data_IF_569188834822
#
_entry.id   IF_569188834822
#
_cell.length_a   1.000
_cell.length_b   1.000
_cell.length_c   1.000
_cell.angle_alpha   90.00
_cell.angle_beta   90.00
_cell.angle_gamma   90.00
#
_symmetry.space_group_name_H-M   'P 1'
#
loop_
_entity.id
_entity.type
_entity.pdbx_description
1 polymer ?
#
# COMPACT_ATOMS: atom_id res chain seq x y z
N UNK A 1 -4.80 44.32 8.67
CA UNK A 1 -5.99 43.04 8.94
C UNK A 1 -5.57 42.02 8.57
N UNK A 2 -4.81 40.96 9.53
CA UNK A 2 -4.61 40.09 8.93
C UNK A 2 -5.35 38.90 8.49
N UNK A 3 -5.38 38.21 7.53
CA UNK A 3 -5.70 37.11 6.47
C UNK A 3 -6.23 35.83 7.23
N UNK A 4 -7.38 35.32 8.10
CA UNK A 4 -7.76 34.61 8.97
C UNK A 4 -7.49 32.66 7.99
N UNK A 5 -6.46 32.38 7.86
CA UNK A 5 -5.97 31.12 7.39
C UNK A 5 -7.78 29.90 7.58
N UNK A 6 -8.28 29.79 6.42
CA UNK A 6 -9.30 28.98 6.57
C UNK A 6 -9.26 27.34 6.51
N UNK A 7 -8.82 26.96 7.95
CA UNK A 7 -8.66 25.51 7.51
C UNK A 7 -9.44 24.58 6.84
N UNK A 8 -8.74 23.77 6.03
CA UNK A 8 -8.83 22.81 4.77
C UNK A 8 -10.43 21.72 5.61
N UNK A 9 -11.38 22.00 5.70
CA UNK A 9 -12.58 20.76 6.18
C UNK A 9 -12.19 19.43 5.65
N UNK A 10 -11.97 18.53 5.99
CA UNK A 10 -11.53 17.09 5.69
C UNK A 10 -13.01 16.84 5.37
N UNK A 11 -13.20 16.54 3.78
CA UNK A 11 -14.62 15.93 3.12
C UNK A 11 -14.63 14.37 3.50
N UNK A 12 -15.80 14.39 4.88
CA UNK A 12 -16.22 13.05 5.05
C UNK A 12 -16.01 12.35 3.76
N UNK A 13 -15.22 10.85 3.94
CA UNK A 13 -15.77 9.83 2.71
C UNK A 13 -17.26 9.49 2.80
N UNK A 14 -17.98 9.53 1.87
CA UNK A 14 -19.24 8.44 2.27
C UNK A 14 -19.16 7.42 1.99
N UNK A 15 -20.08 6.85 2.78
CA UNK A 15 -20.32 5.80 3.64
C UNK A 15 -21.80 5.22 3.14
N UNK A 16 -21.49 4.12 3.17
CA UNK A 16 -23.32 3.42 1.94
C UNK A 16 -23.75 3.54 3.08
N UNK A 17 -25.29 4.04 2.71
CA UNK A 17 -26.29 4.28 3.65
C UNK A 17 -26.98 2.63 4.09
N UNK A 18 -26.59 1.62 3.34
CA UNK A 18 -27.08 0.60 3.41
C UNK A 18 -26.26 -0.06 5.12
N UNK A 19 -24.68 0.40 5.03
CA UNK A 19 -23.96 -0.37 6.20
C UNK A 19 -24.39 -0.01 8.06
N UNK A 20 -24.18 -0.66 8.81
CA UNK A 20 -24.36 -1.21 9.71
C UNK A 20 -24.34 1.05 10.71
N UNK A 21 -24.60 1.11 11.32
CA UNK A 21 -24.44 2.46 12.35
C UNK A 21 -23.48 1.80 13.29
N UNK A 22 -22.57 2.30 13.09
CA UNK A 22 -21.41 1.86 14.02
C UNK A 22 -22.43 1.97 15.97
N UNK A 23 -22.18 1.27 16.65
CA UNK A 23 -22.67 0.77 18.27
C UNK A 23 -22.65 1.47 18.94
N UNK A 24 -23.36 2.52 19.76
CA UNK A 24 -23.35 3.36 20.84
C UNK A 24 -22.29 2.92 22.24
N UNK A 25 -21.18 3.70 22.75
CA UNK A 25 -20.40 2.99 23.90
C UNK A 25 -21.57 3.70 25.06
N UNK A 26 -21.22 2.48 26.21
CA UNK A 26 -21.94 3.04 27.34
C UNK A 26 -22.30 4.23 27.89
N UNK A 27 -21.11 4.91 27.71
CA UNK A 27 -21.28 6.54 28.12
C UNK A 27 -22.42 7.33 26.77
N UNK A 28 -22.36 6.90 25.66
CA UNK A 28 -23.35 7.38 24.62
C UNK A 28 -24.61 6.71 25.24
N UNK A 29 -24.89 5.93 25.43
CA UNK A 29 -26.37 5.18 25.97
C UNK A 29 -26.77 5.97 27.45
N UNK A 30 -25.68 6.22 28.26
CA UNK A 30 -26.21 6.70 29.36
C UNK A 30 -26.61 8.63 28.36
N UNK A 31 -25.50 8.79 28.06
CA UNK A 31 -26.21 10.02 27.60
C UNK A 31 -27.17 10.79 26.81
N UNK A 32 -27.66 9.24 25.91
CA UNK A 32 -28.97 9.59 25.61
C UNK A 32 -29.92 9.71 26.54
N UNK A 33 -29.76 8.95 27.47
CA UNK A 33 -31.06 8.63 28.49
C UNK A 33 -30.92 9.83 29.37
N UNK A 34 -29.66 10.68 29.94
CA UNK A 34 -29.72 11.92 30.38
C UNK A 34 -30.04 12.86 29.57
N UNK A 35 -30.07 13.46 27.99
CA UNK A 35 -30.84 14.22 27.55
C UNK A 35 -32.10 13.99 26.88
N UNK A 36 -32.70 12.93 27.48
CA UNK A 36 -33.96 12.52 27.10
C UNK A 36 -35.11 13.02 28.58
N UNK A 37 -34.33 12.74 29.81
CA UNK A 37 -34.87 13.44 31.07
C UNK A 37 -34.33 15.24 30.83
N UNK A 38 -33.50 15.98 30.72
CA UNK A 38 -32.91 16.97 30.75
C UNK A 38 -33.43 18.12 29.81
N UNK A 39 -34.70 18.71 29.73
CA UNK A 39 -34.99 19.64 28.88
C UNK A 39 -34.39 21.44 29.26
N UNK A 40 -33.66 21.55 30.18
CA UNK A 40 -33.47 23.07 29.88
C UNK A 40 -31.83 23.51 29.85
N UNK A 41 -31.72 24.52 29.95
CA UNK A 41 -30.35 24.97 29.55
C UNK A 41 -29.41 24.25 27.67
N UNK A 42 -28.47 25.39 27.71
CA UNK A 42 -28.02 25.56 26.15
C UNK A 42 -27.26 23.43 26.03
N UNK A 43 -27.02 22.83 24.95
CA UNK A 43 -26.21 21.82 25.18
C UNK A 43 -25.08 21.74 25.68
N UNK A 44 -24.21 23.06 25.66
CA UNK A 44 -22.68 22.73 26.50
C UNK A 44 -23.04 22.75 28.13
N UNK A 45 -24.22 22.90 28.57
CA UNK A 45 -24.56 22.98 29.70
C UNK A 45 -25.12 22.09 30.21
N UNK A 46 -25.91 20.86 29.39
CA UNK A 46 -26.32 20.16 28.93
C UNK A 46 -25.24 18.91 29.20
N UNK A 47 -24.42 18.96 28.45
CA UNK A 47 -22.98 18.55 28.32
C UNK A 47 -21.94 18.41 29.66
N UNK A 48 -22.08 19.30 29.90
CA UNK A 48 -21.32 19.22 31.51
C UNK A 48 -21.99 18.64 32.65
N UNK A 49 -23.39 18.79 33.13
CA UNK A 49 -24.30 18.28 33.62
C UNK A 49 -23.90 16.12 33.34
N UNK A 50 -24.13 15.90 31.99
CA UNK A 50 -24.38 14.97 31.83
C UNK A 50 -22.95 14.00 31.81
N UNK A 51 -21.48 14.55 32.15
CA UNK A 51 -19.98 14.35 32.21
C UNK A 51 -20.05 14.62 33.84
N UNK A 52 -20.38 15.20 34.88
CA UNK A 52 -20.67 15.03 35.93
C UNK A 52 -21.25 14.24 36.80
N UNK A 53 -22.64 13.42 36.22
CA UNK A 53 -23.38 12.64 36.31
C UNK A 53 -23.14 11.35 36.27
N UNK A 54 -22.53 11.05 34.61
CA UNK A 54 -21.23 9.86 34.51
C UNK A 54 -20.33 9.70 35.72
N UNK A 55 -19.70 10.66 36.32
CA UNK A 55 -18.70 9.98 36.87
C UNK A 55 -19.22 9.50 38.48
N UNK A 56 -20.47 10.10 38.58
CA UNK A 56 -21.01 9.81 39.79
C UNK A 56 -22.38 8.84 39.86
N UNK A 57 -22.31 8.55 38.94
CA UNK A 57 -22.95 7.28 38.75
C UNK A 57 -22.68 5.64 39.58
N UNK A 58 -23.50 5.30 40.10
CA UNK A 58 -23.22 4.07 40.85
C UNK A 58 -22.49 3.15 39.57
N UNK A 59 -21.63 2.00 40.19
CA UNK A 59 -20.97 1.30 39.92
C UNK A 59 -22.04 0.36 38.71
N UNK A 60 -22.67 -0.05 39.67
CA UNK A 60 -24.33 -1.14 38.98
C UNK A 60 -24.99 -0.48 38.41
N UNK A 61 -24.92 0.92 38.17
CA UNK A 61 -25.15 1.17 37.02
C UNK A 61 -24.56 1.42 35.73
N UNK A 62 -23.36 1.71 35.84
CA UNK A 62 -22.59 2.42 34.62
C UNK A 62 -22.40 0.40 34.15
N UNK A 63 -22.02 -0.79 35.19
CA UNK A 63 -22.30 -2.79 34.43
C UNK A 63 -23.40 -2.21 33.69
N UNK A 64 -24.53 -2.09 34.33
CA UNK A 64 -25.86 -1.86 33.39
C UNK A 64 -25.60 -1.35 31.52
N UNK A 65 -24.97 -0.30 31.53
CA UNK A 65 -24.70 0.49 30.32
C UNK A 65 -23.69 -0.29 29.75
N UNK A 66 -22.22 -0.76 30.15
CA UNK A 66 -21.47 -1.93 29.69
C UNK A 66 -22.26 -2.94 29.14
N UNK A 67 -23.28 -3.49 29.72
CA UNK A 67 -23.88 -4.80 29.45
C UNK A 67 -24.69 -4.34 27.79
N UNK A 68 -25.61 -2.92 28.09
CA UNK A 68 -26.32 -2.77 26.74
C UNK A 68 -25.57 -2.23 25.82
N UNK A 69 -24.07 -1.74 25.57
CA UNK A 69 -23.13 -1.95 24.91
C UNK A 69 -22.76 -2.27 24.54
N UNK A 70 -21.98 -3.33 24.85
CA UNK A 70 -21.71 -4.92 24.42
C UNK A 70 -23.09 -5.73 23.95
N UNK A 71 -23.94 -5.60 24.15
CA UNK A 71 -25.06 -6.40 23.41
C UNK A 71 -25.53 -5.40 21.93
N UNK A 72 -25.33 -4.07 21.90
CA UNK A 72 -25.54 -3.48 20.97
C UNK A 72 -24.27 -3.68 20.02
N UNK A 73 -23.04 -4.06 20.56
CA UNK A 73 -21.92 -4.38 19.90
C UNK A 73 -22.26 -5.37 19.13
N UNK A 74 -22.80 -6.57 19.55
CA UNK A 74 -23.09 -7.98 19.07
C UNK A 74 -23.70 -8.09 18.42
N UNK A 75 -25.16 -7.08 18.31
CA UNK A 75 -25.89 -6.80 17.17
C UNK A 75 -25.46 -6.13 15.67
N UNK A 76 -24.71 -5.12 16.38
CA UNK A 76 -23.82 -4.93 15.16
C UNK A 76 -22.20 -5.67 14.37
N UNK A 77 -22.51 -6.39 15.10
CA UNK A 77 -21.52 -7.38 14.50
C UNK A 77 -22.28 -8.13 13.40
N UNK A 78 -23.45 -9.00 14.06
CA UNK A 78 -24.47 -9.39 13.13
C UNK A 78 -24.86 -8.95 11.40
N UNK A 79 -25.13 -7.47 12.34
CA UNK A 79 -25.73 -6.82 10.86
C UNK A 79 -24.64 -6.39 9.67
N UNK A 80 -23.25 -6.44 10.35
CA UNK A 80 -22.13 -6.15 9.31
C UNK A 80 -22.05 -7.89 8.72
N UNK A 81 -22.06 -8.72 9.62
CA UNK A 81 -22.49 -10.28 9.06
C UNK A 81 -23.42 -10.44 7.91
N UNK A 82 -24.22 -9.43 7.96
CA UNK A 82 -25.60 -9.86 7.02
C UNK A 82 -25.54 -8.54 5.76
N UNK A 83 -24.56 -8.02 6.10
CA UNK A 83 -24.23 -6.30 5.26
C UNK A 83 -23.94 -7.01 3.67
N UNK A 84 -24.36 -6.94 2.84
CA UNK A 84 -24.13 -6.94 1.24
C UNK A 84 -23.87 -5.55 0.88
N UNK A 85 -22.81 -4.98 0.21
CA UNK A 85 -22.49 -3.80 -0.30
C UNK A 85 -23.16 -3.62 -1.30
N UNK A 86 -23.57 -2.17 -1.70
CA UNK A 86 -24.29 -1.72 -2.17
C UNK A 86 -23.36 -1.39 -3.93
N UNK A 87 -23.40 -1.59 -4.99
CA UNK A 87 -22.91 -0.96 -6.23
C UNK A 87 -22.03 -0.01 -6.03
N UNK A 88 -20.43 -0.17 -5.72
CA UNK A 88 -19.38 0.71 -5.48
C UNK A 88 -18.86 1.15 -4.51
N UNK A 89 -19.50 0.22 -3.72
CA UNK A 89 -18.95 -0.03 -1.85
C UNK A 89 -18.41 -0.95 -1.39
N UNK A 90 -17.40 -1.44 -0.57
CA UNK A 90 -16.57 -2.83 -0.08
C UNK A 90 -17.34 -2.98 0.84
N UNK A 91 -16.98 -3.99 1.58
CA UNK A 91 -17.15 -4.85 2.37
C UNK A 91 -17.23 -4.07 3.86
N UNK A 92 -16.56 -2.53 3.94
CA UNK A 92 -16.61 -1.35 5.03
C UNK A 92 -17.44 -0.89 4.56
N UNK A 93 -18.21 -0.72 4.29
CA UNK A 93 -19.28 0.24 3.66
C UNK A 93 -18.25 1.08 3.38
N UNK A 94 -17.28 1.80 2.40
CA UNK A 94 -16.97 2.60 2.54
C UNK A 94 -16.76 2.63 0.84
N UNK A 95 -17.04 3.79 0.07
CA UNK A 95 -17.23 3.95 -1.17
C UNK A 95 -15.66 3.28 -2.01
N UNK A 96 -16.07 2.29 -2.85
CA UNK A 96 -15.08 1.44 -3.24
C UNK A 96 -14.12 2.74 -4.14
N UNK A 97 -12.96 2.78 -4.04
CA UNK A 97 -12.17 3.68 -4.95
C UNK A 97 -12.11 2.92 -6.34
N UNK A 98 -12.73 3.78 -7.55
CA UNK A 98 -13.07 3.13 -8.69
C UNK A 98 -10.99 3.85 -9.13
N UNK A 99 -10.49 2.48 -8.83
CA UNK A 99 -8.94 3.03 -9.61
C UNK A 99 -7.84 2.64 -8.31
N UNK A 100 -7.10 1.89 -8.48
CA UNK A 100 -5.76 1.63 -8.18
C UNK A 100 -5.64 1.15 -6.79
N UNK A 101 -6.39 -0.08 -6.38
CA UNK A 101 -6.04 -0.53 -5.12
C UNK A 101 -4.95 -1.64 -5.80
N UNK A 102 -3.61 -0.62 -4.44
CA UNK A 102 -2.36 -1.11 -4.45
C UNK A 102 -2.36 -0.98 -3.00
N UNK A 103 -2.56 -2.19 -2.31
CA UNK A 103 -2.52 -2.33 -1.02
C UNK A 103 -1.07 -1.39 -0.55
N UNK A 104 -0.93 -0.57 0.24
CA UNK A 104 0.60 -0.03 0.15
C UNK A 104 0.95 -1.08 1.21
N UNK A 105 1.23 -2.21 0.89
CA UNK A 105 2.23 -2.94 1.54
C UNK A 105 3.39 -2.45 1.12
N UNK A 106 4.32 -1.84 2.43
CA UNK A 106 5.31 -1.22 2.11
C UNK A 106 6.12 -2.21 1.09
N UNK A 107 6.48 -2.73 -0.29
CA UNK A 107 7.39 -3.59 -0.49
C UNK A 107 8.43 -2.55 -0.89
N UNK A 108 9.64 -2.67 0.67
CA UNK A 108 10.54 -2.11 0.27
C UNK A 108 10.83 -1.79 -1.28
N UNK A 109 11.16 -1.07 -2.19
CA UNK A 109 11.22 -0.77 -3.83
C UNK A 109 12.73 -1.55 -3.58
N UNK A 110 13.35 -2.77 -3.85
CA UNK A 110 14.50 -3.53 -4.28
C UNK A 110 15.25 -2.54 -4.58
N UNK A 111 16.24 -2.08 -3.83
CA UNK A 111 17.45 -1.23 -4.62
C UNK A 111 18.25 -2.28 -4.72
N UNK A 112 18.98 -1.55 -6.39
CA UNK A 112 20.69 -2.40 -6.12
C UNK A 112 21.26 -2.33 -5.46
N UNK A 113 22.25 -3.53 -4.94
CA UNK A 113 23.02 -3.84 -3.94
C UNK A 113 24.03 -2.89 -4.14
N UNK A 114 24.67 -3.07 -5.48
CA UNK A 114 25.55 -2.04 -6.23
C UNK A 114 25.45 -0.77 -6.02
N UNK A 115 23.78 0.14 -5.82
CA UNK A 115 23.80 1.52 -5.95
C UNK A 115 24.41 1.97 -4.77
N UNK A 116 24.99 3.30 -5.13
CA UNK A 116 25.50 4.63 -4.02
C UNK A 116 24.49 4.60 -3.11
N UNK A 117 24.76 4.02 -1.84
CA UNK A 117 24.17 4.64 -0.70
C UNK A 117 23.41 6.03 -0.86
N UNK A 118 22.21 6.64 -0.63
CA UNK A 118 22.04 7.94 -0.70
C UNK A 118 22.37 8.67 0.16
N UNK A 119 22.33 10.13 -0.21
CA UNK A 119 22.98 10.54 1.15
C UNK A 119 22.03 11.12 2.23
N UNK A 120 22.66 11.01 3.35
CA UNK A 120 22.18 11.31 4.79
C UNK A 120 22.01 12.79 5.16
N UNK A 121 20.61 12.91 5.69
CA UNK A 121 20.17 14.55 6.19
C UNK A 121 21.19 15.04 7.11
N UNK A 122 21.03 15.88 7.49
CA UNK A 122 21.51 16.95 9.03
C UNK A 122 21.12 16.19 10.06
N UNK A 123 19.97 16.37 9.93
CA UNK A 123 19.12 15.92 11.46
C UNK A 123 19.48 14.02 11.55
N UNK A 124 19.64 13.02 10.74
CA UNK A 124 19.69 12.09 10.36
C UNK A 124 21.34 11.73 10.95
N UNK A 125 22.17 12.40 10.27
CA UNK A 125 23.35 12.39 10.90
C UNK A 125 23.44 12.53 12.44
N UNK A 126 22.87 13.91 13.10
CA UNK A 126 22.83 14.26 14.57
C UNK A 126 22.03 13.03 15.04
N UNK A 127 20.74 12.53 14.67
CA UNK A 127 20.38 11.01 15.13
C UNK A 127 21.24 9.93 15.23
N UNK A 128 21.92 9.44 14.53
CA UNK A 128 23.06 8.49 14.43
C UNK A 128 24.28 9.10 15.35
N UNK A 129 24.63 10.00 15.41
CA UNK A 129 25.65 10.40 16.43
C UNK A 129 25.24 10.06 17.92
N UNK A 130 23.94 10.82 18.23
CA UNK A 130 23.45 10.83 19.63
C UNK A 130 22.45 9.13 19.69
N UNK A 131 22.56 8.44 18.64
CA UNK A 131 21.88 7.35 18.70
C UNK A 131 22.32 6.68 20.49
N UNK A 132 23.63 6.47 20.78
CA UNK A 132 24.30 5.68 21.34
C UNK A 132 23.64 6.60 22.89
N UNK A 133 23.93 8.15 23.08
CA UNK A 133 24.31 8.35 23.99
C UNK A 133 22.60 8.69 24.70
N UNK A 134 21.38 8.66 23.46
CA UNK A 134 20.00 8.97 23.88
C UNK A 134 19.78 7.26 24.44
N UNK A 135 20.69 6.47 23.67
CA UNK A 135 19.92 4.90 24.30
C UNK A 135 20.16 4.66 25.39
N UNK A 136 21.33 5.55 25.98
CA UNK A 136 21.94 4.73 27.76
C UNK A 136 21.14 6.03 28.47
N UNK A 137 20.65 7.43 27.95
CA UNK A 137 19.88 7.82 28.91
C UNK A 137 18.39 7.95 29.14
N UNK A 138 18.01 7.34 27.83
CA UNK A 138 16.39 6.68 28.21
C UNK A 138 16.29 5.05 28.30
N UNK A 139 16.17 5.01 29.68
CA UNK A 139 16.23 3.67 30.22
C UNK A 139 14.28 3.31 29.92
N UNK A 140 13.91 3.48 28.52
CA UNK A 140 13.19 2.92 27.88
C UNK A 140 13.89 1.90 26.80
N UNK A 141 14.01 0.43 27.30
CA UNK A 141 13.59 -0.38 26.60
C UNK A 141 12.31 -0.31 25.49
N UNK A 142 12.68 -1.25 24.44
CA UNK A 142 11.85 -1.51 23.52
C UNK A 142 10.89 -0.32 22.54
N UNK A 143 10.63 0.68 22.85
CA UNK A 143 10.03 1.77 21.81
C UNK A 143 10.96 2.51 20.80
N UNK A 144 11.42 1.84 19.49
CA UNK A 144 11.86 3.25 18.52
C UNK A 144 11.39 4.01 18.58
N UNK A 145 9.78 4.13 18.30
CA UNK A 145 9.11 5.34 18.37
C UNK A 145 9.53 6.39 19.08
N UNK A 146 9.40 6.16 20.53
CA UNK A 146 10.10 7.21 21.16
C UNK A 146 10.97 7.75 21.04
N UNK A 147 12.36 7.14 20.66
CA UNK A 147 13.76 7.15 20.35
C UNK A 147 13.67 8.64 19.08
N UNK A 148 12.66 8.31 18.12
CA UNK A 148 12.74 9.12 17.32
C UNK A 148 11.82 10.48 17.98
N UNK A 149 10.96 10.87 18.87
CA UNK A 149 9.82 11.79 18.79
C UNK A 149 11.14 12.65 19.93
N UNK A 150 11.81 11.86 20.83
CA UNK A 150 13.13 12.52 21.72
C UNK A 150 13.90 13.14 20.68
N UNK A 151 14.52 13.11 20.04
CA UNK A 151 15.53 13.44 19.36
C UNK A 151 15.12 14.03 18.30
N UNK A 152 13.87 14.15 17.67
CA UNK A 152 13.26 15.05 16.96
C UNK A 152 12.96 16.21 17.92
N UNK A 153 12.67 16.39 19.33
CA UNK A 153 12.03 17.68 19.57
C UNK A 153 13.63 18.23 20.24
N UNK A 154 14.41 17.48 20.73
CA UNK A 154 16.10 18.22 21.03
C UNK A 154 16.45 18.65 19.66
N UNK A 155 16.46 18.22 18.36
CA UNK A 155 16.81 19.02 16.93
C UNK A 155 16.16 20.04 17.23
N UNK A 156 14.67 20.19 17.07
CA UNK A 156 14.15 21.28 16.92
C UNK A 156 14.15 22.63 17.97
N UNK A 157 14.74 22.07 19.29
CA UNK A 157 15.13 23.07 20.42
C UNK A 157 16.83 23.03 19.99
N UNK A 158 17.57 23.10 19.28
CA UNK A 158 18.76 23.28 19.03
C UNK A 158 19.17 24.86 18.25
N UNK A 159 20.11 25.54 18.46
CA UNK A 159 20.32 26.81 17.67
C UNK A 159 20.80 26.33 16.19
N UNK A 160 20.84 26.85 15.08
CA UNK A 160 21.60 27.30 14.01
C UNK A 160 23.29 26.90 14.01
N UNK A 161 23.64 27.42 15.29
CA UNK A 161 25.09 27.44 15.71
C UNK A 161 25.21 25.91 16.10
N UNK A 162 24.32 25.25 17.05
CA UNK A 162 24.59 23.83 16.77
C UNK A 162 24.41 23.11 16.01
N UNK A 163 23.55 23.16 15.02
CA UNK A 163 23.36 22.08 13.84
C UNK A 163 24.36 22.91 12.92
N UNK A 164 24.93 23.50 13.01
CA UNK A 164 26.04 23.88 11.73
C UNK A 164 26.83 23.03 11.45
N UNK A 165 27.56 22.01 12.54
CA UNK A 165 28.38 20.54 12.08
C UNK A 165 27.65 19.83 11.00
N UNK A 166 26.20 19.59 11.85
CA UNK A 166 25.72 18.37 11.14
C UNK A 166 24.83 18.62 9.76
N UNK A 167 25.03 19.99 9.36
CA UNK A 167 24.71 20.85 7.93
C UNK A 167 25.86 20.45 7.35
N UNK A 168 27.01 20.94 7.64
CA UNK A 168 28.25 20.44 7.20
C UNK A 168 28.63 19.10 7.08
N UNK A 169 28.39 18.11 7.43
CA UNK A 169 28.13 16.63 7.46
C UNK A 169 27.08 16.13 6.14
N UNK A 170 25.97 16.59 6.68
CA UNK A 170 25.05 16.70 5.30
C UNK A 170 25.64 16.88 3.94
N UNK A 171 26.26 18.38 3.86
CA UNK A 171 27.19 18.76 2.38
C UNK A 171 28.06 18.08 2.00
N UNK A 172 28.86 17.11 2.82
CA UNK A 172 29.62 16.14 2.33
C UNK A 172 29.48 15.08 2.32
N UNK A 173 28.33 14.77 2.81
CA UNK A 173 27.64 13.36 1.95
C UNK A 173 27.10 13.29 1.13
N UNK A 174 26.65 14.57 0.57
CA UNK A 174 26.11 15.13 -0.46
C UNK A 174 26.82 14.81 -1.86
N UNK A 175 28.03 15.60 -1.21
CA UNK A 175 29.18 15.45 -2.73
C UNK A 175 29.86 14.05 -2.97
N UNK A 176 29.91 13.18 -1.47
CA UNK A 176 30.17 11.77 -1.83
C UNK A 176 29.22 11.39 -2.62
N UNK A 177 27.63 11.16 -2.14
CA UNK A 177 27.00 10.55 -3.17
C UNK A 177 26.79 11.15 -4.78
N UNK A 178 27.11 12.42 -4.97
CA UNK A 178 26.98 13.03 -6.03
C UNK A 178 28.30 12.22 -7.09
N UNK A 179 29.40 11.78 -5.81
CA UNK A 179 30.38 11.42 -6.66
C UNK A 179 30.35 9.85 -7.11
N UNK A 180 29.81 9.29 -6.35
CA UNK A 180 29.75 7.94 -6.42
C UNK A 180 28.61 7.72 -7.47
N UNK A 181 27.54 8.54 -7.49
CA UNK A 181 26.67 8.16 -8.76
C UNK A 181 27.29 8.69 -10.09
N UNK A 182 27.98 9.94 -9.97
CA UNK A 182 28.94 10.02 -11.60
C UNK A 182 29.91 8.49 -11.91
N UNK A 183 30.13 7.72 -11.37
CA UNK A 183 30.66 6.61 -11.29
C UNK A 183 29.95 5.23 -11.42
N UNK A 184 28.89 5.65 -11.20
CA UNK A 184 27.84 4.51 -11.10
C UNK A 184 26.58 4.45 -12.59
N UNK A 185 27.18 3.13 -13.05
CA UNK A 185 26.24 2.70 -14.53
C UNK A 185 25.27 1.83 -13.58
N UNK A 186 23.68 2.69 -13.50
CA UNK A 186 22.92 1.56 -13.48
C UNK A 186 22.77 0.80 -14.43
N UNK A 187 22.58 -0.78 -13.72
CA UNK A 187 21.85 -1.85 -14.78
C UNK A 187 20.30 -0.98 -15.53
N UNK A 188 19.98 -1.76 -16.64
CA UNK A 188 18.73 -1.24 -16.94
C UNK A 188 17.68 -1.82 -16.39
N UNK A 189 16.86 -0.84 -14.80
CA UNK A 189 15.95 -0.94 -14.67
C UNK A 189 15.80 0.99 -13.88
N UNK A 190 14.80 1.36 -13.91
CA UNK A 190 14.56 2.26 -13.31
C UNK A 190 12.93 2.84 -12.86
N UNK A 191 13.33 3.94 -11.80
CA UNK A 191 12.27 4.83 -11.25
C UNK A 191 13.01 6.12 -10.56
N UNK A 192 12.54 6.79 -10.49
CA UNK A 192 11.31 7.46 -9.84
C UNK A 192 9.95 8.46 -10.85
N UNK A 193 10.95 8.75 -12.34
CA UNK A 193 9.90 9.26 -13.09
C UNK A 193 10.06 8.86 -14.43
N UNK A 194 10.10 7.86 -15.03
CA UNK A 194 10.59 6.98 -15.97
C UNK A 194 11.34 5.81 -16.18
N UNK A 195 11.34 5.09 -16.83
CA UNK A 195 11.97 3.50 -17.33
C UNK A 195 11.62 2.62 -15.89
N UNK A 196 9.81 2.29 -15.93
CA UNK A 196 9.43 1.31 -15.46
C UNK A 196 10.03 -0.19 -16.06
N UNK A 197 10.89 -1.08 -15.76
CA UNK A 197 10.85 -2.35 -16.11
C UNK A 197 10.82 -3.19 -14.83
N UNK A 198 9.94 -3.89 -14.36
CA UNK A 198 10.05 -5.21 -14.20
C UNK A 198 10.56 -6.28 -14.85
N UNK A 199 11.92 -5.47 -15.24
CA UNK A 199 12.80 -6.61 -15.69
C UNK A 199 13.48 -7.02 -14.80
N UNK A 200 13.62 -7.64 -13.86
CA UNK A 200 14.07 -8.69 -13.14
C UNK A 200 13.42 -9.98 -13.23
N UNK A 201 13.95 -10.91 -13.51
CA UNK A 201 13.26 -12.17 -13.76
C UNK A 201 13.07 -12.42 -12.42
N UNK A 202 11.39 -12.78 -11.57
CA UNK A 202 11.40 -13.17 -10.94
C UNK A 202 11.91 -15.24 -10.35
N UNK A 203 12.22 -15.77 -10.16
CA UNK A 203 12.71 -17.18 -9.77
C UNK A 203 13.05 -17.60 -7.80
N UNK A 204 11.79 -18.59 -7.93
CA UNK A 204 12.04 -18.82 -6.06
C UNK A 204 11.99 -18.19 -5.08
N UNK A 205 11.00 -17.02 -5.50
CA UNK A 205 11.13 -15.94 -4.73
C UNK A 205 12.64 -14.98 -4.30
N UNK A 206 13.43 -14.77 -5.11
CA UNK A 206 14.72 -14.18 -5.42
C UNK A 206 14.58 -13.24 -7.08
N UNK A 207 14.79 -12.44 -6.91
CA UNK A 207 14.66 -11.48 -8.65
C UNK A 207 16.55 -11.52 -8.77
N UNK A 208 15.95 -11.50 -9.96
CA UNK A 208 17.34 -11.25 -11.11
C UNK A 208 17.43 -10.72 -11.45
N UNK A 209 18.30 -9.48 -11.79
CA UNK A 209 18.62 -8.16 -12.63
C UNK A 209 19.23 -8.48 -13.59
N UNK A 210 18.67 -8.77 -14.95
CA UNK A 210 19.46 -8.77 -16.61
C UNK A 210 20.38 -7.67 -16.75
N UNK A 211 21.55 -7.74 -17.49
CA UNK A 211 22.12 -6.76 -17.86
C UNK A 211 21.88 -7.14 -19.89
N UNK A 212 21.85 -5.35 -19.97
CA UNK A 212 21.52 -5.45 -21.65
C UNK A 212 21.68 -6.63 -22.58
N UNK A 213 22.86 -7.27 -22.33
CA UNK A 213 23.15 -8.05 -23.41
C UNK A 213 22.67 -9.31 -22.87
N UNK A 214 22.54 -9.65 -21.59
CA UNK A 214 21.33 -10.81 -21.49
C UNK A 214 20.23 -10.94 -21.43
N UNK A 215 19.50 -9.34 -21.96
CA UNK A 215 18.02 -9.51 -22.26
C UNK A 215 18.09 -9.83 -23.92
N UNK A 216 19.32 -9.65 -24.28
CA UNK A 216 19.58 -10.02 -25.77
C UNK A 216 20.05 -11.17 -26.06
N UNK A 217 20.17 -11.96 -25.28
CA UNK A 217 20.82 -13.24 -26.07
C UNK A 217 19.50 -13.95 -26.09
N UNK A 218 19.87 -14.01 -27.66
CA UNK A 218 19.31 -15.49 -28.08
C UNK A 218 18.49 -16.09 -27.44
N UNK A 219 19.03 -17.01 -26.78
CA UNK A 219 19.11 -17.82 -25.85
C UNK A 219 18.20 -17.79 -24.66
N UNK A 220 17.64 -16.43 -24.25
CA UNK A 220 17.17 -16.18 -23.28
C UNK A 220 15.91 -16.39 -23.36
N UNK A 221 14.95 -17.11 -22.38
CA UNK A 221 13.84 -17.58 -22.57
C UNK A 221 12.55 -16.96 -22.34
N UNK A 222 11.92 -17.27 -23.55
CA UNK A 222 10.83 -16.35 -23.90
C UNK A 222 10.00 -15.94 -22.97
N UNK A 223 8.69 -15.46 -22.20
CA UNK A 223 8.06 -15.26 -21.47
C UNK A 223 7.07 -16.01 -21.57
N UNK A 224 6.10 -16.91 -20.55
CA UNK A 224 5.19 -17.44 -20.96
C UNK A 224 3.80 -17.23 -21.34
N UNK A 225 3.12 -17.65 -22.58
CA UNK A 225 2.06 -17.14 -22.46
C UNK A 225 0.86 -17.99 -22.10
N UNK A 226 -0.28 -16.80 -22.44
CA UNK A 226 -1.26 -16.64 -21.31
C UNK A 226 -1.92 -17.40 -22.65
N UNK A 227 -3.17 -17.52 -21.73
CA UNK A 227 -4.69 -18.34 -22.35
C UNK A 227 -4.56 -17.89 -23.70
N UNK A 228 -5.08 -16.62 -23.63
CA UNK A 228 -5.56 -15.59 -24.84
C UNK A 228 -4.17 -16.09 -25.98
N UNK A 229 -3.35 -15.88 -25.43
CA UNK A 229 -2.21 -15.24 -26.74
C UNK A 229 -2.37 -17.16 -27.34
N UNK A 230 -2.30 -18.01 -26.76
CA UNK A 230 -1.80 -19.24 -27.28
C UNK A 230 -3.52 -19.86 -28.32
N UNK A 231 -4.65 -18.99 -27.72
CA UNK A 231 -5.41 -19.55 -28.06
C UNK A 231 -5.79 -18.22 -30.17
N UNK A 232 -5.17 -17.22 -29.97
CA UNK A 232 -4.94 -16.09 -30.63
C UNK A 232 -3.88 -17.30 -31.49
N UNK A 233 -2.85 -17.40 -31.23
CA UNK A 233 -1.97 -18.20 -31.90
C UNK A 233 -2.49 -19.45 -33.27
N UNK A 234 -3.14 -19.99 -32.28
CA UNK A 234 -4.04 -21.40 -32.86
C UNK A 234 -5.57 -20.99 -34.16
N UNK A 235 -5.97 -19.64 -33.67
CA UNK A 235 -6.89 -19.07 -34.77
C UNK A 235 -6.34 -18.67 -35.85
N UNK A 236 -5.49 -17.94 -35.77
CA UNK A 236 -4.35 -17.11 -36.43
C UNK A 236 -3.40 -18.05 -37.84
N UNK A 237 -3.47 -19.02 -36.91
CA UNK A 237 -2.82 -20.78 -37.97
C UNK A 237 -3.91 -21.20 -38.91
N UNK A 238 -5.13 -20.89 -37.96
CA UNK A 238 -6.31 -21.54 -39.34
C UNK A 238 -6.31 -20.51 -40.83
N UNK A 239 -6.18 -21.53 -41.96
CA UNK A 239 -6.21 -20.40 -42.94
C UNK A 239 -7.64 -20.16 -43.23
N UNK A 240 -8.10 -18.86 -42.66
CA UNK A 240 -9.26 -18.65 -42.67
C UNK A 240 -9.62 -17.19 -43.19
N UNK A 241 -10.31 -17.47 -44.66
CA UNK A 241 -10.01 -16.21 -45.83
C UNK A 241 -10.78 -14.71 -45.22
N UNK A 242 -11.15 -15.11 -44.05
CA UNK A 242 -11.60 -14.02 -43.31
C UNK A 242 -10.23 -12.84 -42.64
N UNK A 243 -9.68 -13.36 -42.17
CA UNK A 243 -8.27 -12.74 -41.33
C UNK A 243 -7.33 -12.51 -42.75
N UNK A 244 -7.20 -13.22 -43.80
CA UNK A 244 -6.10 -12.54 -44.51
C UNK A 244 -6.61 -11.22 -45.39
N UNK A 245 -7.64 -10.90 -45.25
CA UNK A 245 -8.01 -9.31 -45.42
C UNK A 245 -7.64 -8.22 -44.43
N UNK A 246 -7.65 -8.91 -43.39
CA UNK A 246 -7.97 -7.85 -42.06
C UNK A 246 -6.56 -7.44 -41.74
N UNK A 247 -6.77 -6.16 -41.51
CA UNK A 247 -5.76 -5.27 -40.74
C UNK A 247 -4.86 -5.92 -39.17
N UNK A 248 -3.72 -5.39 -38.71
CA UNK A 248 -3.56 -6.65 -37.89
C UNK A 248 -4.78 -5.91 -36.43
N UNK A 249 -5.33 -4.68 -36.08
CA UNK A 249 -5.96 -4.06 -34.94
C UNK A 249 -7.25 -5.20 -35.39
N UNK A 250 -7.95 -4.96 -37.00
CA UNK A 250 -9.04 -5.50 -37.03
C UNK A 250 -8.94 -7.26 -36.29
N UNK A 251 -7.64 -7.75 -37.11
CA UNK A 251 -7.92 -9.18 -36.63
C UNK A 251 -7.62 -9.27 -35.11
N UNK A 252 -7.29 -8.53 -34.52
CA UNK A 252 -6.78 -8.25 -32.40
C UNK A 252 -8.45 -8.33 -32.27
N UNK A 253 -8.94 -7.54 -32.52
CA UNK A 253 -10.35 -6.88 -31.77
C UNK A 253 -11.11 -8.46 -32.44
N UNK A 254 -11.30 -8.93 -33.73
CA UNK A 254 -12.27 -10.15 -33.78
C UNK A 254 -11.59 -11.27 -33.19
N UNK A 255 -10.27 -11.40 -32.71
CA UNK A 255 -10.05 -12.78 -31.78
C UNK A 255 -10.48 -12.08 -30.41
N UNK A 256 -10.67 -10.90 -30.06
CA UNK A 256 -10.81 -10.94 -28.68
C UNK A 256 -12.59 -10.92 -28.32
N UNK A 257 -13.33 -10.73 -29.70
CA UNK A 257 -14.49 -10.78 -29.46
C UNK A 257 -14.86 -12.53 -29.15
N UNK A 258 -14.02 -13.23 -30.13
CA UNK A 258 -14.10 -14.87 -30.53
C UNK A 258 -13.72 -15.49 -29.19
N UNK A 259 -13.00 -14.53 -28.20
CA UNK A 259 -12.30 -15.16 -27.11
C UNK A 259 -13.21 -14.82 -25.77
N UNK A 260 -14.22 -13.91 -25.83
CA UNK A 260 -15.61 -13.61 -25.14
C UNK A 260 -16.52 -14.11 -25.41
N UNK A 261 -16.51 -14.98 -26.43
CA UNK A 261 -17.92 -15.65 -27.09
C UNK A 261 -17.59 -17.29 -26.28
N UNK A 262 -16.37 -17.73 -26.19
CA UNK A 262 -16.01 -18.97 -25.75
C UNK A 262 -16.17 -19.28 -24.77
N UNK A 263 -17.04 -18.47 -23.60
CA UNK A 263 -17.37 -19.28 -22.28
C UNK A 263 -16.17 -19.29 -21.50
N UNK A 264 -16.65 -19.98 -20.44
CA UNK A 264 -15.57 -20.33 -19.11
C UNK A 264 -15.21 -21.43 -19.90
N UNK A 265 -15.89 -22.69 -19.95
CA UNK A 265 -15.82 -24.17 -20.18
C UNK A 265 -15.09 -24.19 -21.83
N UNK A 266 -14.96 -23.51 -22.92
CA UNK A 266 -14.49 -23.28 -24.35
C UNK A 266 -12.44 -22.83 -23.55
N UNK A 267 -12.54 -21.73 -22.46
CA UNK A 267 -11.52 -21.72 -22.27
C UNK A 267 -10.47 -22.47 -21.06
N UNK A 268 -10.68 -23.26 -20.78
CA UNK A 268 -10.17 -23.97 -19.63
C UNK A 268 -9.01 -25.02 -20.45
N UNK A 269 -8.97 -25.36 -21.68
CA UNK A 269 -8.32 -26.13 -22.66
C UNK A 269 -7.02 -25.05 -22.73
N UNK A 270 -7.52 -24.14 -22.62
CA UNK A 270 -6.54 -22.64 -22.92
C UNK A 270 -5.62 -22.19 -21.55
N UNK A 271 -6.35 -22.20 -20.17
CA UNK A 271 -5.55 -21.67 -19.03
C UNK A 271 -4.87 -23.56 -19.00
N UNK A 272 -4.69 -24.03 -18.99
CA UNK A 272 -4.25 -25.84 -19.27
C UNK A 272 -2.49 -25.35 -19.65
N UNK A 273 -3.19 -25.23 -20.92
CA UNK A 273 -1.82 -25.01 -22.16
C UNK A 273 -1.21 -24.01 -21.70
N UNK A 274 -1.83 -22.93 -21.28
CA UNK A 274 -1.05 -21.85 -20.53
C UNK A 274 -0.22 -21.82 -18.91
N UNK A 275 -0.54 -23.00 -18.09
CA UNK A 275 0.12 -23.60 -17.14
C UNK A 275 1.03 -24.32 -17.46
N UNK A 276 0.70 -24.99 -18.32
CA UNK A 276 1.82 -26.02 -19.15
C UNK A 276 3.39 -25.17 -19.17
N UNK A 277 2.44 -23.75 -20.38
CA UNK A 277 3.25 -22.92 -20.84
C UNK A 277 4.31 -22.09 -19.70
N UNK A 278 3.69 -21.86 -18.64
CA UNK A 278 4.14 -21.38 -17.63
C UNK A 278 5.15 -22.48 -16.75
N UNK A 279 5.18 -23.48 -16.67
CA UNK A 279 5.66 -24.38 -16.45
C UNK A 279 7.30 -24.71 -16.98
N UNK A 280 6.90 -25.04 -18.27
CA UNK A 280 8.27 -24.55 -19.38
C UNK A 280 8.94 -23.21 -18.94
N UNK A 281 8.46 -22.68 -18.67
CA UNK A 281 9.47 -21.06 -18.85
C UNK A 281 9.77 -21.15 -16.85
N UNK A 282 9.70 -21.67 -16.62
CA UNK A 282 9.99 -21.62 -14.85
C UNK A 282 11.69 -22.77 -15.24
N UNK A 283 11.37 -23.92 -16.15
CA UNK A 283 12.16 -24.57 -16.63
C UNK A 283 13.53 -24.12 -16.83
N UNK A 284 13.05 -23.25 -18.12
CA UNK A 284 14.16 -23.12 -18.82
C UNK A 284 14.50 -21.74 -18.10
N UNK A 285 14.24 -21.15 -17.50
CA UNK A 285 14.85 -19.73 -17.35
C UNK A 285 15.41 -20.15 -15.89
N UNK A 286 15.39 -21.18 -14.93
CA UNK A 286 16.20 -21.78 -14.27
C UNK A 286 17.36 -22.27 -14.85
N UNK A 287 17.31 -22.97 -16.00
CA UNK A 287 18.49 -23.50 -16.61
C UNK A 287 19.51 -21.99 -16.87
N UNK A 288 18.73 -21.27 -17.65
CA UNK A 288 19.52 -20.33 -18.00
C UNK A 288 19.98 -19.46 -16.84
N UNK A 289 19.67 -19.20 -15.88
CA UNK A 289 20.11 -18.91 -14.71
C UNK A 289 21.25 -19.07 -14.28
N UNK A 290 21.11 -20.62 -13.80
CA UNK A 290 22.51 -21.71 -13.16
C UNK A 290 23.71 -21.09 -14.87
N UNK A 291 23.43 -21.60 -15.89
CA UNK A 291 24.56 -21.21 -17.09
C UNK A 291 25.17 -19.84 -16.75
N UNK A 292 24.21 -18.78 -16.74
CA UNK A 292 24.75 -17.31 -16.87
C UNK A 292 24.83 -16.29 -15.89
N UNK A 293 24.06 -16.63 -14.43
CA UNK A 293 24.57 -16.67 -13.93
C UNK A 293 25.58 -17.17 -12.29
N UNK A 294 25.82 -18.49 -12.47
CA UNK A 294 26.33 -19.39 -11.40
C UNK A 294 25.89 -19.38 -10.70
N UNK A 295 24.94 -20.00 -10.67
CA UNK A 295 23.65 -20.24 -9.47
C UNK A 295 23.76 -21.90 -8.68
#
# INVERSE_FOLDING_TARGET
MPKSAKASRKTKTKVDSKYPKRPPNSYSLFQKDFFAGETEGTFADKAKRCSAAWKDISEVDKDEYKKCADAAKNRFELDVDEYTPSKGFNSDGRKGSKGNGKSRKNSKKFRDPNAPKRNISSYLHFQNKKRSEFSSEIEVSTDQLGLATYTSNIWNGMTDYEKQPYQKMAADDKERYERAMKGYKAPVSYNDKGLTSNRGVKVDGKRYILTEEEEKDPNFPKNPKRSFILYSEWIRAKPTKDFSKLTFVEKATKLGEMWGKLGEDGRHIWTGKAEADQKRYHREIRKWLKTNKKI
#
